data_IF_445545090283
#
_entry.id   IF_445545090283
#
_cell.length_a   1.000
_cell.length_b   1.000
_cell.length_c   1.000
_cell.angle_alpha   90.00
_cell.angle_beta   90.00
_cell.angle_gamma   90.00
#
_symmetry.space_group_name_H-M   'P 1'
#
loop_
_entity.id
_entity.type
_entity.pdbx_description
1 polymer ?
#
# COMPACT_ATOMS: atom_id res chain seq x y z
N UNK A 1 -3.31 20.10 -49.13
CA UNK A 1 -1.63 19.77 -49.59
C UNK A 1 -1.44 18.87 -48.43
N UNK A 2 -1.72 17.68 -48.18
CA UNK A 2 -1.52 16.89 -47.71
C UNK A 2 0.26 16.59 -46.80
N UNK A 3 0.88 16.72 -45.47
CA UNK A 3 1.76 17.05 -45.30
C UNK A 3 2.43 15.68 -45.60
N UNK A 4 4.05 16.27 -45.65
CA UNK A 4 5.01 14.78 -46.67
C UNK A 4 4.95 13.57 -45.70
N UNK A 5 4.99 13.90 -44.32
CA UNK A 5 4.60 12.29 -43.14
C UNK A 5 4.15 11.83 -43.40
N UNK A 6 2.66 11.99 -43.33
CA UNK A 6 1.26 11.66 -44.12
C UNK A 6 1.84 10.19 -45.12
N UNK A 7 2.48 10.81 -46.34
CA UNK A 7 2.86 10.28 -47.55
C UNK A 7 3.37 9.02 -47.15
N UNK A 8 4.07 8.78 -46.08
CA UNK A 8 5.36 7.86 -45.76
C UNK A 8 4.34 6.84 -44.56
N UNK A 9 3.67 7.32 -43.86
CA UNK A 9 2.44 6.36 -43.62
C UNK A 9 1.78 5.60 -44.08
N UNK A 10 1.12 5.67 -45.72
CA UNK A 10 0.53 4.95 -46.29
C UNK A 10 1.39 3.75 -46.76
N UNK A 11 2.85 3.76 -46.52
CA UNK A 11 3.65 2.20 -46.66
C UNK A 11 3.47 1.25 -45.95
N UNK A 12 2.95 1.99 -44.55
CA UNK A 12 2.95 1.10 -43.16
C UNK A 12 1.40 0.85 -43.21
N UNK A 13 0.58 0.70 -44.22
CA UNK A 13 -0.74 1.00 -44.00
C UNK A 13 -1.40 -0.83 -44.73
N UNK A 14 -0.23 -1.14 -45.45
CA UNK A 14 -0.83 -2.39 -45.85
C UNK A 14 0.77 -3.58 -45.85
N UNK A 15 0.97 -3.73 -44.93
CA UNK A 15 1.85 -4.20 -44.01
C UNK A 15 1.46 -5.72 -43.53
N UNK A 16 1.42 -6.65 -44.25
CA UNK A 16 1.02 -8.45 -43.57
C UNK A 16 1.16 -8.52 -42.56
N UNK A 17 0.59 -8.33 -41.30
CA UNK A 17 1.15 -8.28 -39.35
C UNK A 17 1.32 -9.96 -39.78
N UNK A 18 -0.02 -10.97 -40.20
CA UNK A 18 0.93 -12.47 -40.27
C UNK A 18 1.91 -12.80 -40.88
N UNK A 19 2.42 -12.59 -41.73
CA UNK A 19 3.72 -12.90 -42.18
C UNK A 19 4.82 -12.14 -41.44
N UNK A 20 4.72 -11.29 -40.67
CA UNK A 20 5.54 -10.51 -39.65
C UNK A 20 5.84 -11.79 -38.16
N UNK A 21 4.63 -11.93 -38.00
CA UNK A 21 4.24 -12.70 -36.61
C UNK A 21 4.74 -14.20 -37.28
N UNK A 22 5.07 -14.31 -38.36
CA UNK A 22 5.25 -16.10 -37.93
C UNK A 22 6.81 -15.88 -38.87
N UNK A 23 7.63 -15.10 -38.74
CA UNK A 23 8.86 -14.67 -39.17
C UNK A 23 9.52 -14.42 -37.85
N UNK A 24 9.07 -13.65 -36.94
CA UNK A 24 9.46 -13.99 -35.48
C UNK A 24 9.66 -15.12 -34.78
N UNK A 25 10.58 -14.90 -33.93
CA UNK A 25 11.33 -16.41 -33.60
C UNK A 25 10.53 -16.43 -32.14
N UNK A 26 10.40 -17.98 -31.33
CA UNK A 26 10.07 -18.40 -30.40
C UNK A 26 10.04 -17.07 -29.25
N UNK A 27 11.90 -17.15 -29.34
CA UNK A 27 12.11 -15.91 -28.23
C UNK A 27 11.36 -14.81 -28.03
N UNK A 28 11.72 -14.18 -29.76
CA UNK A 28 11.26 -12.58 -29.85
C UNK A 28 9.65 -12.64 -29.45
N UNK A 29 8.54 -13.44 -29.78
CA UNK A 29 7.57 -13.80 -29.17
C UNK A 29 7.50 -13.67 -27.85
N UNK A 30 8.05 -14.54 -27.17
CA UNK A 30 7.70 -14.24 -25.62
C UNK A 30 8.19 -12.80 -25.29
N UNK A 31 9.21 -12.27 -25.36
CA UNK A 31 9.44 -10.81 -25.93
C UNK A 31 8.44 -9.47 -25.53
N UNK A 32 7.84 -9.94 -26.77
CA UNK A 32 6.71 -9.40 -27.46
C UNK A 32 5.33 -9.27 -26.16
N UNK A 33 5.55 -11.01 -26.26
CA UNK A 33 4.12 -10.94 -24.69
C UNK A 33 4.88 -10.33 -23.47
N UNK A 34 6.07 -10.84 -23.27
CA UNK A 34 6.37 -9.98 -21.53
C UNK A 34 6.39 -8.51 -21.82
N UNK A 35 6.74 -7.33 -23.24
CA UNK A 35 6.26 -6.46 -23.32
C UNK A 35 4.77 -5.89 -23.19
N UNK A 36 3.97 -6.81 -23.68
CA UNK A 36 2.35 -6.47 -23.60
C UNK A 36 1.82 -6.32 -22.22
N UNK A 37 2.70 -7.48 -21.98
CA UNK A 37 2.27 -7.80 -19.89
C UNK A 37 2.47 -6.60 -19.44
N UNK A 38 4.04 -5.39 -19.55
CA UNK A 38 4.43 -4.91 -19.30
C UNK A 38 3.74 -3.15 -19.88
N UNK A 39 2.87 -3.15 -20.63
CA UNK A 39 2.29 -2.40 -21.13
C UNK A 39 0.88 -1.63 -20.85
N UNK A 40 0.01 -2.63 -19.99
CA UNK A 40 -0.75 -2.32 -19.19
C UNK A 40 -0.78 -3.05 -18.11
N UNK A 41 0.25 -2.35 -16.85
CA UNK A 41 0.47 -2.73 -15.53
C UNK A 41 -1.34 -2.35 -14.37
N UNK A 42 -2.16 -1.58 -15.41
CA UNK A 42 -3.49 -1.02 -14.80
C UNK A 42 -4.95 -1.82 -15.49
N UNK A 43 -4.58 -2.79 -15.84
CA UNK A 43 -5.75 -3.94 -16.44
C UNK A 43 -6.33 -3.96 -14.97
N UNK A 44 -7.77 -2.76 -15.32
CA UNK A 44 -8.18 -2.53 -14.09
C UNK A 44 -9.62 -4.02 -13.52
N UNK A 45 -9.70 -4.47 -14.68
CA UNK A 45 -10.54 -5.67 -14.86
C UNK A 45 -9.54 -6.82 -13.33
N UNK A 46 -8.00 -6.90 -13.73
CA UNK A 46 -7.85 -7.94 -13.21
C UNK A 46 -7.69 -7.58 -11.36
N UNK A 47 -7.65 -8.16 -10.28
CA UNK A 47 -7.53 -8.12 -9.18
C UNK A 47 -6.10 -8.17 -8.41
N UNK A 48 -5.63 -6.94 -7.89
CA UNK A 48 -4.20 -6.91 -7.13
C UNK A 48 -3.22 -8.21 -7.19
N UNK A 49 -4.00 -9.56 -6.69
CA UNK A 49 -3.04 -10.54 -6.42
C UNK A 49 -2.74 -11.41 -8.14
N UNK A 50 -3.60 -10.70 -8.91
CA UNK A 50 -3.20 -11.18 -10.06
C UNK A 50 -2.65 -10.33 -11.56
N UNK A 51 -1.94 -9.42 -10.83
CA UNK A 51 -1.52 -8.42 -11.36
C UNK A 51 0.29 -9.07 -10.67
N UNK A 52 0.19 -9.52 -10.09
CA UNK A 52 1.55 -10.38 -10.21
C UNK A 52 1.80 -11.79 -10.76
N UNK A 53 2.78 -11.65 -11.49
CA UNK A 53 3.24 -12.84 -12.36
C UNK A 53 4.45 -13.62 -11.61
N UNK A 54 4.23 -15.18 -11.67
CA UNK A 54 5.38 -15.92 -11.38
C UNK A 54 6.50 -15.16 -12.10
N UNK A 55 7.29 -15.54 -10.64
CA UNK A 55 9.02 -15.46 -10.76
C UNK A 55 9.62 -16.76 -11.28
N UNK A 56 9.22 -17.44 -11.29
CA UNK A 56 10.07 -18.69 -11.14
C UNK A 56 9.93 -19.53 -12.39
N UNK A 57 10.96 -20.31 -13.31
CA UNK A 57 10.48 -21.36 -13.91
C UNK A 57 11.36 -22.25 -13.83
N UNK A 58 11.36 -22.42 -12.42
CA UNK A 58 11.33 -23.78 -11.92
C UNK A 58 9.78 -24.33 -12.06
N UNK A 59 9.93 -26.04 -12.24
CA UNK A 59 9.28 -26.76 -12.17
C UNK A 59 8.89 -26.71 -10.84
N UNK A 60 7.58 -27.02 -10.50
CA UNK A 60 7.04 -27.66 -8.70
C UNK A 60 7.98 -28.38 -8.14
N UNK A 61 8.92 -27.86 -7.35
CA UNK A 61 9.62 -28.93 -6.08
C UNK A 61 8.72 -29.48 -4.99
N UNK A 62 8.46 -30.39 -5.07
CA UNK A 62 7.80 -31.19 -4.02
C UNK A 62 6.37 -31.94 -4.38
N UNK A 63 6.09 -32.84 -3.33
CA UNK A 63 4.61 -33.91 -3.38
C UNK A 63 3.86 -32.88 -3.43
N UNK A 64 3.92 -31.78 -3.25
CA UNK A 64 2.65 -30.20 -2.94
C UNK A 64 1.83 -29.91 -4.11
N UNK A 65 0.98 -30.64 -4.90
CA UNK A 65 -0.22 -30.08 -5.30
C UNK A 65 -1.09 -28.80 -5.12
N UNK A 66 -0.69 -27.53 -5.42
CA UNK A 66 -1.38 -26.65 -4.83
C UNK A 66 -3.08 -26.88 -5.76
N UNK A 67 -2.96 -27.19 -6.87
CA UNK A 67 -4.73 -27.13 -6.91
C UNK A 67 -5.33 -28.24 -6.37
N UNK A 68 -4.98 -29.52 -6.36
CA UNK A 68 -5.48 -29.84 -4.95
C UNK A 68 -5.22 -30.03 -3.41
N UNK A 69 -4.65 -29.26 -3.06
CA UNK A 69 -5.15 -28.08 -2.18
C UNK A 69 -6.64 -26.89 -1.99
N UNK A 70 -6.17 -26.17 -3.12
CA UNK A 70 -7.08 -25.13 -3.51
C UNK A 70 -8.64 -26.02 -3.85
N UNK A 71 -8.76 -27.09 -4.41
CA UNK A 71 -9.74 -27.99 -4.21
C UNK A 71 -10.36 -28.89 -3.00
N UNK A 72 -9.19 -28.88 -1.84
CA UNK A 72 -9.53 -29.47 -0.97
C UNK A 72 -10.16 -27.69 0.26
N UNK A 73 -9.82 -26.96 0.11
CA UNK A 73 -10.25 -25.86 1.13
C UNK A 73 -11.62 -25.13 0.70
N UNK A 74 -11.55 -25.39 -1.44
CA UNK A 74 -12.77 -25.22 -1.64
C UNK A 74 -14.31 -26.21 -1.16
N UNK A 75 -13.75 -27.79 -0.76
CA UNK A 75 -14.72 -28.40 -0.17
C UNK A 75 -15.08 -28.22 1.60
N UNK A 76 -13.92 -27.93 2.04
CA UNK A 76 -13.84 -27.32 3.38
C UNK A 76 -14.59 -26.48 3.49
N UNK A 77 -14.45 -25.37 2.67
CA UNK A 77 -15.50 -23.97 2.86
C UNK A 77 -17.13 -24.28 2.43
N UNK A 78 -17.18 -25.03 1.58
CA UNK A 78 -18.43 -25.25 1.01
C UNK A 78 -19.66 -26.41 2.36
N UNK A 79 -18.35 -26.76 2.80
CA UNK A 79 -19.02 -27.86 3.80
C UNK A 79 -19.41 -27.84 5.43
N UNK A 80 -18.22 -26.72 5.36
CA UNK A 80 -18.66 -25.48 6.69
C UNK A 80 -19.91 -25.09 7.22
N UNK A 81 -20.86 -25.50 7.56
CA UNK A 81 -21.82 -25.10 8.25
C UNK A 81 -21.79 -23.65 8.92
N UNK A 82 -22.44 -23.01 8.69
CA UNK A 82 -23.21 -22.13 9.43
C UNK A 82 -23.25 -21.76 10.99
N UNK A 83 -22.50 -21.32 12.08
CA UNK A 83 -22.85 -21.25 13.01
C UNK A 83 -24.24 -21.13 13.36
N UNK A 84 -25.11 -21.53 13.99
CA UNK A 84 -26.40 -21.84 14.29
C UNK A 84 -26.35 -20.10 15.62
N UNK A 85 -26.90 -18.97 15.18
CA UNK A 85 -27.04 -18.03 16.22
C UNK A 85 -28.21 -18.27 17.07
N UNK A 86 -27.81 -18.71 18.23
CA UNK A 86 -28.55 -18.89 19.25
C UNK A 86 -29.95 -18.18 19.85
N UNK A 87 -30.09 -16.81 18.96
CA UNK A 87 -31.11 -16.09 19.05
C UNK A 87 -31.39 -15.59 18.10
N UNK A 88 -32.80 -16.04 17.80
CA UNK A 88 -33.34 -15.91 16.60
C UNK A 88 -34.01 -14.58 16.15
N UNK A 89 -33.33 -14.03 14.95
CA UNK A 89 -33.19 -12.56 14.57
C UNK A 89 -34.84 -11.75 14.76
N UNK A 90 -35.24 -11.10 15.56
CA UNK A 90 -36.57 -10.88 16.09
C UNK A 90 -37.03 -9.57 15.00
N UNK A 91 -36.85 -9.68 13.90
CA UNK A 91 -36.69 -8.60 12.86
C UNK A 91 -37.07 -6.92 13.32
N UNK A 92 -36.80 -6.91 14.99
CA UNK A 92 -36.95 -5.36 15.22
C UNK A 92 -35.72 -5.02 15.26
N UNK A 93 -35.44 -4.04 13.90
CA UNK A 93 -34.37 -2.82 14.08
C UNK A 93 -34.32 -2.02 15.33
N UNK A 94 -33.25 -2.39 16.43
CA UNK A 94 -32.93 -1.62 17.17
C UNK A 94 -31.56 -0.27 16.75
N UNK A 95 -32.49 0.78 16.76
CA UNK A 95 -32.00 2.05 16.27
C UNK A 95 -32.66 2.52 15.51
N UNK A 96 -32.07 3.90 15.46
CA UNK A 96 -32.99 5.48 14.47
C UNK A 96 -32.52 4.30 12.72
N UNK A 97 -34.02 4.14 11.84
CA UNK A 97 -33.74 4.05 10.79
C UNK A 97 -32.27 4.83 10.16
N UNK A 98 -31.41 4.27 9.39
CA UNK A 98 -30.81 5.29 8.50
C UNK A 98 -31.57 5.95 7.54
N UNK A 99 -31.50 7.30 7.90
CA UNK A 99 -32.07 8.25 6.47
C UNK A 99 -30.79 8.77 6.36
N UNK A 100 -30.85 8.25 4.59
CA UNK A 100 -29.66 8.91 3.99
C UNK A 100 -29.78 9.83 3.83
N UNK A 101 -28.61 10.91 4.12
CA UNK A 101 -28.20 12.12 4.13
C UNK A 101 -28.35 12.22 2.49
N UNK A 102 -29.24 12.91 2.14
CA UNK A 102 -29.76 14.01 0.83
C UNK A 102 -28.15 14.23 0.87
N UNK A 103 -27.60 13.98 -0.01
CA UNK A 103 -26.23 14.66 -0.83
C UNK A 103 -27.09 16.21 -1.34
N UNK A 104 -26.88 17.35 -1.13
CA UNK A 104 -28.00 18.36 -1.60
C UNK A 104 -26.63 17.96 -3.17
N UNK A 105 -27.80 18.24 -4.08
CA UNK A 105 -27.81 18.35 -5.33
C UNK A 105 -26.30 19.06 -5.65
N UNK A 106 -25.75 18.78 -5.52
CA UNK A 106 -24.29 20.18 -6.73
C UNK A 106 -25.64 20.70 -7.44
N UNK A 107 -26.25 21.71 -7.40
CA UNK A 107 -26.98 22.46 -8.25
C UNK A 107 -25.63 23.07 -8.79
N UNK A 108 -24.65 22.66 -10.14
CA UNK A 108 -23.83 23.39 -10.74
C UNK A 108 -24.88 24.49 -11.55
N UNK A 109 -24.61 25.51 -11.13
CA UNK A 109 -25.49 27.16 -11.48
C UNK A 109 -24.58 26.58 -12.75
N UNK A 110 -25.22 26.32 -14.14
CA UNK A 110 -24.70 26.76 -15.07
C UNK A 110 -24.29 28.03 -15.39
N UNK A 111 -23.07 29.08 -15.02
CA UNK A 111 -22.83 30.05 -15.51
C UNK A 111 -23.25 30.16 -16.59
N UNK A 112 -24.09 30.63 -17.48
CA UNK A 112 -24.52 30.89 -18.99
C UNK A 112 -23.36 32.16 -19.32
N UNK A 113 -22.20 31.54 -19.61
CA UNK A 113 -21.03 32.09 -20.48
C UNK A 113 -21.61 33.00 -21.52
N UNK A 114 -21.71 34.44 -20.81
CA UNK A 114 -22.48 35.57 -21.67
C UNK A 114 -21.29 35.08 -22.90
N UNK A 115 -21.49 34.74 -24.40
CA UNK A 115 -20.24 34.53 -25.51
C UNK A 115 -20.77 36.13 -26.07
N UNK A 116 -19.59 36.58 -26.82
CA UNK A 116 -19.59 37.84 -27.96
C UNK A 116 -20.72 37.45 -28.78
N UNK A 117 -21.93 38.20 -28.68
CA UNK A 117 -22.82 38.53 -29.72
C UNK A 117 -22.13 37.79 -31.44
N UNK A 118 -21.19 38.41 -31.80
CA UNK A 118 -20.67 37.46 -33.06
C UNK A 118 -20.56 35.77 -33.08
N UNK A 119 -19.85 35.49 -31.49
CA UNK A 119 -19.82 34.40 -31.41
C UNK A 119 -20.56 33.62 -31.12
N UNK A 120 -21.65 34.30 -30.90
CA UNK A 120 -23.12 33.52 -30.48
C UNK A 120 -24.38 33.24 -32.04
N UNK A 121 -23.72 34.01 -32.89
CA UNK A 121 -24.15 34.01 -33.87
C UNK A 121 -23.32 32.83 -34.80
N UNK A 122 -21.91 33.16 -34.87
CA UNK A 122 -21.42 31.88 -35.61
C UNK A 122 -21.64 30.46 -35.18
N UNK A 123 -21.76 30.39 -33.94
CA UNK A 123 -21.81 29.26 -33.40
C UNK A 123 -23.66 28.46 -33.46
N UNK A 124 -24.41 29.45 -33.55
CA UNK A 124 -25.54 29.28 -34.07
C UNK A 124 -26.11 28.91 -35.51
N UNK A 125 -25.14 29.49 -35.86
CA UNK A 125 -25.08 29.33 -38.18
C UNK A 125 -24.49 27.60 -38.10
N UNK A 126 -23.61 27.86 -37.31
CA UNK A 126 -22.77 26.20 -37.83
C UNK A 126 -23.50 25.07 -37.85
N UNK A 127 -23.24 24.28 -39.46
CA UNK A 127 -23.96 23.07 -39.22
C UNK A 127 -23.18 22.02 -37.64
N UNK A 128 -23.85 21.17 -37.56
CA UNK A 128 -23.91 20.15 -36.53
C UNK A 128 -22.50 19.14 -37.10
N UNK A 129 -22.18 18.96 -37.92
CA UNK A 129 -20.70 18.54 -38.86
C UNK A 129 -19.33 19.18 -38.20
N UNK A 130 -19.60 20.88 -38.27
CA UNK A 130 -18.69 21.62 -38.03
C UNK A 130 -18.52 22.04 -36.57
N UNK A 131 -20.06 21.61 -35.77
CA UNK A 131 -19.38 21.84 -34.24
C UNK A 131 -19.25 20.61 -33.57
N UNK A 132 -19.28 19.11 -34.04
CA UNK A 132 -18.49 18.12 -33.83
C UNK A 132 -17.08 18.43 -33.91
N UNK A 133 -16.16 18.72 -34.90
CA UNK A 133 -15.11 19.09 -35.38
C UNK A 133 -14.35 20.03 -34.42
N UNK A 134 -15.04 21.22 -34.23
CA UNK A 134 -14.47 22.35 -33.00
C UNK A 134 -14.68 22.22 -31.90
N UNK A 135 -15.56 20.67 -31.62
CA UNK A 135 -15.69 20.06 -30.15
C UNK A 135 -14.68 19.69 -29.33
N UNK A 136 -14.01 18.63 -30.65
CA UNK A 136 -13.00 17.71 -30.92
C UNK A 136 -11.63 18.73 -30.83
N UNK A 137 -11.81 19.48 -31.26
CA UNK A 137 -10.18 20.04 -31.14
C UNK A 137 -10.21 20.98 -29.73
N UNK A 138 -11.84 21.84 -29.01
CA UNK A 138 -11.64 22.13 -27.70
C UNK A 138 -11.88 21.43 -26.97
N UNK A 139 -11.92 20.08 -27.01
CA UNK A 139 -11.75 19.15 -25.71
C UNK A 139 -10.27 18.45 -25.80
N UNK A 140 -9.47 18.38 -27.08
CA UNK A 140 -8.08 18.37 -27.60
C UNK A 140 -6.91 19.42 -27.03
N UNK A 141 -7.48 20.52 -27.07
CA UNK A 141 -6.94 21.81 -26.87
C UNK A 141 -7.02 22.01 -25.68
N UNK A 142 -8.15 21.73 -24.84
CA UNK A 142 -8.32 21.55 -23.11
C UNK A 142 -7.68 20.61 -22.76
N UNK A 143 -7.71 19.25 -23.44
CA UNK A 143 -6.75 17.72 -22.26
C UNK A 143 -5.43 18.09 -23.15
N UNK A 144 -4.46 19.02 -23.54
CA UNK A 144 -3.51 19.67 -23.74
C UNK A 144 -3.14 20.45 -22.62
N UNK A 145 -4.07 21.23 -22.49
CA UNK A 145 -3.55 22.50 -21.17
C UNK A 145 -4.03 22.01 -19.76
N UNK A 146 -4.86 20.69 -19.80
CA UNK A 146 -4.88 19.62 -18.53
C UNK A 146 -3.24 19.24 -18.27
N UNK A 147 -2.45 20.00 -18.64
CA UNK A 147 -0.83 19.76 -17.49
C UNK A 147 -1.17 20.45 -16.04
N UNK A 148 -1.31 19.08 -15.05
CA UNK A 148 -2.18 20.11 -13.95
C UNK A 148 -0.96 21.28 -13.38
N UNK A 149 -0.85 22.36 -13.51
CA UNK A 149 -0.62 22.81 -12.49
C UNK A 149 -2.37 23.25 -11.46
N UNK A 150 -1.84 21.86 -10.54
CA UNK A 150 -2.42 21.48 -9.74
C UNK A 150 -3.10 23.18 -8.53
N UNK A 151 -3.99 23.13 -8.61
CA UNK A 151 -4.84 24.14 -7.35
C UNK A 151 -4.81 23.32 -5.79
N UNK A 152 -3.84 22.17 -5.83
CA UNK A 152 -3.43 21.65 -5.15
C UNK A 152 -3.05 22.45 -3.60
N UNK A 153 -4.05 23.04 -3.50
CA UNK A 153 -4.22 23.58 -1.66
C UNK A 153 -4.21 22.21 -1.02
N UNK A 154 -3.20 21.30 -0.85
CA UNK A 154 -2.93 20.13 -0.03
C UNK A 154 -3.05 20.64 1.38
N UNK A 155 -3.88 20.32 1.81
CA UNK A 155 -4.34 20.70 3.18
C UNK A 155 -3.12 20.04 4.43
N UNK A 156 -2.45 20.27 4.03
CA UNK A 156 -1.61 19.31 4.90
C UNK A 156 -1.86 19.36 6.45
N UNK A 157 -2.65 17.50 6.65
CA UNK A 157 -2.56 17.26 7.78
C UNK A 157 -2.34 18.18 9.25
N UNK A 158 -2.99 18.69 9.97
CA UNK A 158 -2.57 19.67 11.11
C UNK A 158 -1.29 18.65 11.94
N UNK A 159 -0.53 18.91 11.80
CA UNK A 159 0.59 18.50 12.67
C UNK A 159 0.11 17.87 14.49
N UNK A 160 -0.60 17.35 14.60
CA UNK A 160 -0.68 17.00 15.87
C UNK A 160 0.24 17.16 16.99
N UNK A 161 0.71 18.45 18.01
CA UNK A 161 1.34 18.71 18.74
C UNK A 161 2.09 17.41 19.28
N UNK A 162 3.34 16.86 18.74
CA UNK A 162 3.77 15.53 19.78
C UNK A 162 4.44 16.36 21.06
N UNK A 163 3.35 16.35 22.01
CA UNK A 163 3.93 16.53 23.40
C UNK A 163 5.50 15.45 24.00
N UNK A 164 5.97 16.33 23.83
CA UNK A 164 7.56 15.53 24.32
C UNK A 164 7.18 14.78 26.17
N UNK A 165 6.68 13.68 26.04
CA UNK A 165 6.72 12.98 26.95
C UNK A 165 7.77 12.67 27.86
N UNK A 166 7.22 12.96 28.81
CA UNK A 166 8.38 13.41 30.35
C UNK A 166 9.54 12.25 30.13
N UNK A 167 10.92 12.58 30.48
CA UNK A 167 11.83 11.95 30.53
C UNK A 167 11.48 10.77 31.53
N UNK A 168 11.82 9.12 30.81
CA UNK A 168 11.45 8.00 31.80
C UNK A 168 12.31 8.34 33.06
N UNK A 169 11.59 8.29 34.27
CA UNK A 169 12.20 8.43 35.53
C UNK A 169 12.48 7.27 36.40
N UNK A 170 12.93 5.90 35.49
CA UNK A 170 13.51 4.72 35.73
C UNK A 170 15.03 4.56 36.03
N UNK A 171 15.78 4.45 37.65
CA UNK A 171 16.78 4.27 37.55
C UNK A 171 17.68 3.01 37.00
N UNK A 172 18.57 3.46 36.39
CA UNK A 172 19.12 2.19 35.18
C UNK A 172 19.80 1.26 36.24
N UNK A 173 20.58 1.49 37.21
CA UNK A 173 21.61 1.02 38.20
C UNK A 173 20.81 0.17 38.79
N UNK A 174 19.40 0.96 39.77
CA UNK A 174 19.29 0.27 40.25
C UNK A 174 17.92 -1.11 39.57
N UNK A 175 17.88 -0.72 38.96
CA UNK A 175 16.63 -1.95 37.87
C UNK A 175 17.60 -3.21 37.51
N UNK A 176 19.10 -2.94 37.34
CA UNK A 176 20.11 -3.80 37.13
C UNK A 176 20.41 -4.47 37.87
N UNK A 177 20.36 -3.64 39.02
CA UNK A 177 20.63 -4.73 40.32
C UNK A 177 19.42 -5.97 41.43
N UNK A 178 18.43 -5.00 40.82
CA UNK A 178 17.41 -5.99 40.68
C UNK A 178 17.03 -7.09 40.33
N UNK A 179 17.20 -6.85 38.80
CA UNK A 179 16.99 -7.69 37.61
C UNK A 179 17.99 -8.69 38.05
N UNK A 180 19.63 -8.61 38.85
CA UNK A 180 20.39 -9.43 39.13
C UNK A 180 19.82 -10.01 40.15
N UNK A 181 19.00 -10.02 40.86
CA UNK A 181 18.62 -9.92 42.45
C UNK A 181 17.63 -11.16 41.94
N UNK A 182 17.28 -11.54 40.71
CA UNK A 182 16.02 -11.75 40.79
C UNK A 182 14.80 -11.76 41.57
N UNK A 183 14.71 -10.07 41.98
CA UNK A 183 13.49 -9.86 42.28
C UNK A 183 11.96 -10.09 41.74
N UNK A 184 11.15 -11.14 42.38
CA UNK A 184 9.97 -11.27 42.10
C UNK A 184 9.20 -10.00 41.16
N UNK A 185 8.85 -9.15 41.96
CA UNK A 185 8.50 -7.19 41.70
C UNK A 185 8.53 -7.06 39.91
N UNK A 186 9.62 -7.50 39.57
CA UNK A 186 10.39 -6.86 38.46
C UNK A 186 9.54 -7.51 37.26
N UNK A 187 8.57 -7.37 36.91
CA UNK A 187 7.91 -7.43 35.58
C UNK A 187 8.29 -7.36 34.43
N UNK A 188 8.16 -5.84 34.45
CA UNK A 188 8.45 -4.91 33.13
C UNK A 188 9.36 -3.82 33.39
N UNK A 189 10.22 -4.04 32.45
CA UNK A 189 11.97 -2.90 32.63
C UNK A 189 11.80 -2.24 31.52
N UNK A 190 11.66 -1.35 31.71
CA UNK A 190 10.79 0.19 30.74
C UNK A 190 12.60 1.12 30.51
N UNK A 191 13.38 0.62 29.67
CA UNK A 191 14.47 1.91 29.34
C UNK A 191 14.31 2.86 27.95
N UNK A 192 12.65 2.87 27.44
CA UNK A 192 13.04 3.96 26.65
C UNK A 192 13.36 4.98 26.96
N UNK A 193 13.75 5.82 25.81
CA UNK A 193 14.57 7.54 25.74
C UNK A 193 15.25 7.73 26.80
N UNK A 194 16.17 6.97 27.08
CA UNK A 194 16.81 7.20 28.03
C UNK A 194 18.53 7.21 27.44
N UNK A 195 19.33 8.52 26.76
CA UNK A 195 20.25 8.96 25.87
C UNK A 195 21.62 8.69 26.39
N UNK A 196 21.89 8.37 27.51
CA UNK A 196 23.15 8.11 28.50
C UNK A 196 23.80 6.85 28.41
N UNK A 197 22.81 5.45 28.38
CA UNK A 197 23.27 4.08 28.78
C UNK A 197 24.58 3.60 28.23
N UNK A 198 25.75 3.67 28.82
CA UNK A 198 26.83 2.85 27.93
C UNK A 198 26.93 1.47 27.22
N UNK A 199 26.89 0.92 26.34
CA UNK A 199 26.72 -0.26 25.53
C UNK A 199 27.18 -1.57 26.02
N UNK A 200 28.53 -1.19 27.46
CA UNK A 200 28.81 -2.21 28.05
C UNK A 200 27.73 -2.74 28.68
N UNK A 201 26.87 -1.64 29.63
CA UNK A 201 25.81 -2.06 30.57
C UNK A 201 24.67 -2.82 30.47
N UNK A 202 24.49 -2.35 28.58
CA UNK A 202 23.18 -2.95 27.57
C UNK A 202 23.62 -4.62 27.80
N UNK A 203 24.67 -4.72 27.64
CA UNK A 203 25.43 -6.11 26.94
C UNK A 203 25.17 -6.81 28.57
N UNK A 204 25.57 -6.53 29.88
CA UNK A 204 25.36 -6.82 30.82
C UNK A 204 23.72 -7.24 31.63
N UNK A 205 23.00 -6.25 30.83
CA UNK A 205 21.40 -6.12 30.72
C UNK A 205 21.05 -7.43 30.35
N UNK A 206 21.55 -7.69 28.80
CA UNK A 206 20.92 -9.02 28.25
C UNK A 206 21.64 -10.46 28.88
N UNK A 207 22.79 -10.59 29.49
CA UNK A 207 23.43 -11.23 29.82
C UNK A 207 22.51 -11.47 31.64
N UNK A 208 22.50 -10.91 32.04
CA UNK A 208 21.13 -10.59 33.07
C UNK A 208 19.98 -11.37 33.07
N UNK A 209 19.27 -10.88 32.01
CA UNK A 209 17.86 -11.30 31.58
C UNK A 209 18.46 -12.92 30.94
N UNK A 210 19.28 -13.68 30.38
CA UNK A 210 19.06 -14.77 30.81
C UNK A 210 18.83 -15.85 32.04
N UNK A 211 19.70 -15.10 32.92
CA UNK A 211 19.38 -15.91 34.24
C UNK A 211 18.29 -15.43 35.07
N UNK A 212 17.40 -14.47 34.55
CA UNK A 212 16.18 -13.95 35.01
C UNK A 212 15.22 -14.51 34.57
N UNK A 213 13.82 -14.95 35.26
CA UNK A 213 12.61 -15.62 35.30
C UNK A 213 11.53 -15.13 35.34
N UNK A 214 11.56 -14.04 35.87
CA UNK A 214 10.57 -13.19 36.38
C UNK A 214 10.11 -11.82 35.46
N UNK A 215 11.22 -11.30 34.42
CA UNK A 215 10.66 -10.14 33.50
C UNK A 215 9.99 -10.75 32.39
N UNK A 216 9.10 -9.97 31.67
CA UNK A 216 7.73 -10.74 30.97
C UNK A 216 8.25 -9.53 29.94
N UNK A 217 8.10 -8.20 30.06
CA UNK A 217 8.41 -7.19 29.03
C UNK A 217 9.51 -6.53 29.65
N UNK A 218 10.64 -6.17 28.46
CA UNK A 218 11.52 -5.62 27.91
C UNK A 218 11.86 -4.89 26.88
N UNK A 219 11.80 -3.46 27.49
CA UNK A 219 11.44 -2.25 26.24
C UNK A 219 12.87 -1.43 26.34
N UNK A 220 13.53 -0.90 25.26
CA UNK A 220 14.70 -0.52 25.33
C UNK A 220 14.50 0.62 23.63
N UNK A 221 13.54 1.70 23.42
CA UNK A 221 13.50 2.23 22.27
C UNK A 221 14.05 3.39 23.00
N UNK A 222 15.18 4.05 21.95
CA UNK A 222 16.07 4.93 21.71
C UNK A 222 16.92 5.30 22.53
N UNK A 223 17.75 4.29 23.06
CA UNK A 223 18.59 4.24 23.72
C UNK A 223 19.78 4.88 23.33
N UNK A 224 20.26 4.13 21.63
CA UNK A 224 21.70 3.83 20.69
C UNK A 224 22.47 2.55 21.26
N UNK A 225 21.24 1.48 21.11
CA UNK A 225 21.72 0.40 20.72
C UNK A 225 22.43 0.17 19.97
N UNK A 226 23.14 -0.35 19.67
CA UNK A 226 24.43 -0.58 18.47
C UNK A 226 24.31 -2.15 18.17
N UNK A 227 24.46 -2.83 16.96
CA UNK A 227 24.73 -4.33 16.62
C UNK A 227 24.97 -5.28 17.62
N UNK A 228 25.62 -4.81 18.44
CA UNK A 228 26.52 -5.42 19.25
C UNK A 228 25.76 -5.98 20.42
N UNK A 229 24.81 -5.08 21.10
CA UNK A 229 23.57 -5.34 21.67
C UNK A 229 22.53 -6.02 21.26
N UNK A 230 22.05 -5.69 19.80
CA UNK A 230 21.40 -6.44 19.06
C UNK A 230 21.65 -8.59 19.30
N UNK A 231 22.74 -8.60 18.66
CA UNK A 231 23.36 -9.74 18.80
C UNK A 231 23.19 -10.57 20.29
N UNK A 232 23.66 -10.01 21.01
CA UNK A 232 23.64 -10.68 22.68
C UNK A 232 22.04 -10.37 23.18
N UNK A 233 20.92 -9.92 22.44
CA UNK A 233 19.90 -10.17 22.63
C UNK A 233 18.89 -10.97 22.48
N UNK A 234 19.63 -11.47 20.83
CA UNK A 234 19.35 -11.94 20.01
C UNK A 234 18.87 -13.72 20.45
N UNK A 235 20.59 -14.12 20.98
CA UNK A 235 20.92 -15.46 21.68
C UNK A 235 19.87 -15.72 23.00
N UNK A 236 19.28 -14.13 24.17
CA UNK A 236 18.54 -14.11 24.75
C UNK A 236 17.43 -14.62 24.54
N UNK A 237 16.98 -14.42 23.52
CA UNK A 237 15.31 -14.47 22.84
C UNK A 237 15.09 -15.99 22.84
N UNK A 238 16.16 -16.90 22.33
CA UNK A 238 15.70 -17.82 22.26
C UNK A 238 16.01 -18.84 23.69
N UNK A 239 16.03 -18.26 24.50
CA UNK A 239 16.50 -19.31 25.57
C UNK A 239 15.03 -19.20 26.43
N UNK A 240 14.28 -17.81 26.71
CA UNK A 240 13.09 -17.77 27.19
C UNK A 240 12.21 -16.63 26.45
N UNK A 241 10.67 -17.04 26.97
CA UNK A 241 9.93 -16.51 26.06
C UNK A 241 9.77 -15.02 26.34
N UNK A 242 10.27 -14.28 26.71
CA UNK A 242 10.25 -12.75 26.55
C UNK A 242 10.00 -11.99 25.28
N UNK A 243 8.56 -11.32 25.39
CA UNK A 243 8.15 -10.49 24.46
C UNK A 243 9.10 -9.67 24.01
N UNK A 244 9.59 -9.32 23.48
CA UNK A 244 10.79 -8.39 22.62
C UNK A 244 10.34 -7.46 21.77
N UNK A 245 9.93 -6.12 21.52
CA UNK A 245 9.36 -5.44 20.47
C UNK A 245 10.94 -4.43 20.41
N UNK A 246 11.59 -4.39 19.51
CA UNK A 246 12.57 -3.61 18.57
C UNK A 246 11.84 -2.84 17.75
N UNK A 247 11.38 -1.86 18.24
CA UNK A 247 10.93 -0.50 17.14
C UNK A 247 12.52 -0.07 16.65
N UNK A 248 12.84 -1.19 15.66
CA UNK A 248 13.76 -0.14 14.65
C UNK A 248 12.97 0.74 13.87
N UNK A 249 13.93 2.05 13.97
CA UNK A 249 13.17 2.91 13.15
C UNK A 249 13.08 2.96 11.45
N UNK A 250 12.06 2.79 11.24
CA UNK A 250 11.65 2.53 9.66
C UNK A 250 12.38 3.79 9.23
N UNK A 251 13.57 3.23 7.95
CA UNK A 251 14.21 3.86 7.11
C UNK A 251 13.23 4.38 5.83
N UNK A 252 12.92 5.90 6.14
CA UNK A 252 12.40 6.41 4.86
C UNK A 252 12.70 6.28 3.96
N UNK A 253 12.93 5.85 2.41
CA UNK A 253 13.34 5.79 1.15
C UNK A 253 12.36 6.82 0.88
#
# INVERSE_FOLDING_TARGET
MSLPFRKELEKYKNINEDEILSKLSEDELKQLENVLDDLDPENALLPAGFRQKDQTSKADTGPFDRERLLAYLEKEALEHKDREDFIPFTGEKKGKIFIPKERPLETHTEEKVILDPELEEALAGASDTELYDLAGLFLSFSALLRYPVFPNVVKGEKVKPVFEEPPNPTNVEATFQRMKANDPTLVEVNLNNIKNIPIPTLKEFAKALETNTHVKKFSLAATRSNDPVAIVSSFCLFITPISFCPLLPETVY
#
